data_IF_549843759050
#
_entry.id   IF_549843759050
#
_cell.length_a   1.000
_cell.length_b   1.000
_cell.length_c   1.000
_cell.angle_alpha   90.00
_cell.angle_beta   90.00
_cell.angle_gamma   90.00
#
_symmetry.space_group_name_H-M   'P 1'
#
loop_
_entity.id
_entity.type
_entity.pdbx_description
1 polymer ?
#
# COMPACT_ATOMS: atom_id res chain seq x y z
N UNK A 1 19.91 -36.31 7.43
CA UNK A 1 20.62 -34.75 7.24
C UNK A 1 19.45 -34.01 7.36
N UNK A 2 19.43 -33.55 8.50
CA UNK A 2 18.28 -32.05 8.61
C UNK A 2 19.39 -30.97 7.57
N UNK A 3 19.08 -30.56 6.40
CA UNK A 3 19.12 -30.04 5.05
C UNK A 3 18.96 -28.86 6.07
N UNK A 4 19.99 -27.39 6.67
CA UNK A 4 20.91 -26.83 7.24
C UNK A 4 20.01 -25.33 6.52
N UNK A 5 18.34 -25.13 7.07
CA UNK A 5 18.48 -23.64 5.52
C UNK A 5 18.46 -22.42 5.73
N UNK A 6 19.62 -21.71 5.31
CA UNK A 6 19.87 -20.72 5.58
C UNK A 6 18.95 -19.69 5.27
N UNK A 7 17.78 -20.15 4.63
CA UNK A 7 16.32 -19.30 4.17
C UNK A 7 16.49 -17.78 5.59
N UNK A 8 15.98 -18.86 6.49
CA UNK A 8 15.15 -17.88 7.72
C UNK A 8 16.18 -16.70 8.03
N UNK A 9 17.69 -17.25 7.97
CA UNK A 9 18.58 -16.29 8.72
C UNK A 9 18.84 -15.10 7.41
N UNK A 10 18.67 -15.62 6.13
CA UNK A 10 18.91 -14.57 4.87
C UNK A 10 17.88 -13.50 5.06
N UNK A 11 16.33 -14.17 5.70
CA UNK A 11 15.03 -13.40 5.66
C UNK A 11 15.05 -12.69 6.69
N UNK A 12 15.86 -12.86 8.36
CA UNK A 12 16.20 -11.85 9.43
C UNK A 12 16.81 -10.60 9.01
N UNK A 13 17.98 -11.34 7.80
CA UNK A 13 19.10 -10.50 7.57
C UNK A 13 18.63 -9.01 6.45
N UNK A 14 17.92 -9.86 5.62
CA UNK A 14 17.33 -8.52 4.57
C UNK A 14 15.87 -7.87 5.39
N UNK A 15 15.04 -8.38 6.14
CA UNK A 15 14.01 -7.50 6.78
C UNK A 15 14.65 -6.68 7.35
N UNK A 16 15.69 -6.71 8.85
CA UNK A 16 16.33 -6.01 9.23
C UNK A 16 17.08 -4.44 8.22
N UNK A 17 17.68 -5.14 7.75
CA UNK A 17 18.46 -3.88 6.39
C UNK A 17 17.17 -3.28 5.92
N UNK A 18 16.45 -3.70 5.37
CA UNK A 18 15.03 -2.79 4.57
C UNK A 18 14.03 -2.09 5.55
N UNK A 19 13.79 -2.70 7.35
CA UNK A 19 13.34 -2.13 7.88
C UNK A 19 14.27 -1.23 8.51
N UNK A 20 15.27 -0.68 8.66
CA UNK A 20 16.14 -0.04 9.68
C UNK A 20 16.20 1.04 8.21
N UNK A 21 16.24 0.72 7.19
CA UNK A 21 16.43 1.60 6.46
C UNK A 21 14.79 2.11 5.68
N UNK A 22 13.98 1.88 5.93
CA UNK A 22 12.15 2.48 5.81
C UNK A 22 11.90 3.49 6.87
N UNK A 23 12.63 3.09 8.35
CA UNK A 23 12.64 3.73 8.99
C UNK A 23 13.58 5.12 9.04
N UNK A 24 14.75 4.99 8.88
CA UNK A 24 15.60 6.05 8.47
C UNK A 24 15.13 7.29 7.60
N UNK A 25 14.25 6.29 6.58
CA UNK A 25 13.61 7.19 5.15
C UNK A 25 12.34 7.73 5.81
N UNK A 26 12.23 7.88 6.77
CA UNK A 26 10.54 8.12 7.45
C UNK A 26 9.46 7.52 6.43
N UNK A 27 9.68 6.33 5.66
CA UNK A 27 8.53 5.59 4.94
C UNK A 27 7.93 4.92 6.17
N UNK A 28 7.97 4.17 7.33
CA UNK A 28 7.86 3.88 8.24
C UNK A 28 8.03 4.57 9.69
N UNK A 29 6.79 4.17 10.70
CA UNK A 29 7.31 4.93 11.85
C UNK A 29 7.80 3.75 12.53
N UNK A 30 8.50 4.22 13.47
CA UNK A 30 9.15 3.11 14.92
C UNK A 30 8.02 1.51 14.58
N UNK A 31 6.92 1.77 14.83
CA UNK A 31 5.71 0.69 14.93
C UNK A 31 5.57 -0.40 13.67
N UNK A 32 5.77 0.71 12.56
CA UNK A 32 5.36 -0.02 11.00
C UNK A 32 6.96 -0.51 10.58
N UNK A 33 8.00 0.07 11.54
CA UNK A 33 9.40 -0.68 11.30
C UNK A 33 9.42 -2.23 11.79
N UNK A 34 9.06 -1.84 13.09
CA UNK A 34 8.70 -3.36 13.73
C UNK A 34 7.93 -4.30 13.14
N UNK A 35 6.72 -4.09 12.29
CA UNK A 35 5.60 -4.69 11.99
C UNK A 35 6.02 -5.31 10.54
N UNK A 36 6.79 -4.72 10.03
CA UNK A 36 7.39 -4.83 8.65
C UNK A 36 8.47 -5.81 8.87
N UNK A 37 9.24 -5.61 10.11
CA UNK A 37 10.15 -6.74 9.83
C UNK A 37 9.66 -8.14 10.70
N UNK A 38 8.94 -8.17 10.95
CA UNK A 38 7.83 -9.51 11.30
C UNK A 38 7.61 -9.63 10.15
N UNK A 39 6.65 -9.30 9.69
CA UNK A 39 6.15 -9.90 8.02
C UNK A 39 6.68 -9.57 6.97
N UNK A 40 8.14 -8.89 7.11
CA UNK A 40 9.01 -9.39 5.77
C UNK A 40 9.92 -10.53 6.41
N UNK A 41 10.20 -10.62 7.61
CA UNK A 41 11.08 -12.07 7.52
C UNK A 41 9.91 -13.27 7.37
N UNK A 42 8.77 -13.38 7.37
CA UNK A 42 7.96 -14.23 7.50
C UNK A 42 7.80 -15.11 6.10
N UNK A 43 7.54 -13.61 5.22
CA UNK A 43 7.46 -13.69 3.40
C UNK A 43 8.81 -14.51 2.83
N UNK A 44 10.19 -13.68 3.52
CA UNK A 44 11.58 -14.78 2.62
C UNK A 44 11.72 -15.95 3.16
N UNK A 45 11.36 -15.80 5.25
CA UNK A 45 11.53 -17.21 5.19
C UNK A 45 10.53 -18.32 4.60
N UNK A 46 9.75 -18.00 4.17
CA UNK A 46 8.67 -18.83 3.42
C UNK A 46 8.99 -19.27 2.22
N UNK A 47 9.32 -17.96 1.41
CA UNK A 47 9.44 -18.59 0.15
C UNK A 47 10.35 -16.79 -0.33
N UNK A 48 11.62 -16.75 -1.16
CA UNK A 48 12.14 -15.63 -1.65
C UNK A 48 11.12 -14.74 -2.57
N UNK A 49 10.39 -15.39 -3.48
CA UNK A 49 8.98 -15.11 -4.14
C UNK A 49 8.09 -13.88 -3.52
N UNK A 50 7.71 -14.70 -2.60
CA UNK A 50 6.73 -13.66 -1.26
C UNK A 50 7.16 -12.50 -1.32
N UNK A 51 8.47 -12.55 -0.76
CA UNK A 51 9.40 -11.60 -0.24
C UNK A 51 9.52 -10.76 -0.97
N UNK A 52 9.87 -10.77 -2.61
CA UNK A 52 10.55 -10.09 -3.37
C UNK A 52 9.06 -9.27 -3.98
N UNK A 53 7.77 -9.99 -3.80
CA UNK A 53 6.30 -9.89 -4.24
C UNK A 53 6.09 -8.19 -3.42
N UNK A 54 6.57 -8.83 -1.76
CA UNK A 54 6.24 -7.74 -0.94
C UNK A 54 7.08 -5.65 -0.97
N UNK A 55 8.90 -6.57 -1.32
CA UNK A 55 9.27 -5.31 -2.02
C UNK A 55 8.92 -4.22 -2.84
N UNK A 56 8.70 -5.38 -3.67
CA UNK A 56 8.16 -4.62 -4.98
C UNK A 56 6.64 -3.35 -4.50
N UNK A 57 6.21 -4.26 -4.05
CA UNK A 57 4.73 -3.36 -3.54
C UNK A 57 5.36 -2.35 -2.48
N UNK A 58 6.13 -2.61 -1.67
CA UNK A 58 6.50 -1.75 -0.73
C UNK A 58 7.70 -0.43 -1.25
N UNK A 59 8.11 -0.88 -2.21
CA UNK A 59 9.64 0.44 -2.83
C UNK A 59 8.99 1.10 -3.47
N UNK A 60 7.91 0.54 -4.62
CA UNK A 60 6.97 0.96 -5.60
C UNK A 60 6.32 2.40 -4.55
N UNK A 61 5.28 1.97 -3.77
CA UNK A 61 4.65 2.68 -2.68
C UNK A 61 5.26 3.70 -2.23
N UNK A 62 6.41 3.40 -1.46
CA UNK A 62 7.09 4.50 -1.04
C UNK A 62 7.55 5.44 -1.58
N UNK A 63 8.20 5.11 -2.94
CA UNK A 63 9.02 6.13 -4.25
C UNK A 63 6.88 6.75 -4.30
N UNK A 64 6.58 6.13 -4.56
CA UNK A 64 5.40 7.36 -5.23
C UNK A 64 4.71 8.24 -3.59
N UNK A 65 4.92 7.65 -2.67
CA UNK A 65 4.36 8.86 -1.82
C UNK A 65 5.66 9.78 -1.61
N UNK A 66 6.58 9.62 -2.26
CA UNK A 66 7.68 10.85 -2.27
C UNK A 66 7.43 11.79 -2.85
N UNK A 67 6.84 11.20 -4.34
CA UNK A 67 6.60 12.37 -5.02
C UNK A 67 5.63 13.06 -5.64
N UNK A 68 4.67 12.05 -5.02
CA UNK A 68 3.48 13.25 -4.42
C UNK A 68 3.87 14.77 -2.69
N UNK A 69 4.71 14.07 -2.48
CA UNK A 69 4.55 14.73 -1.30
C UNK A 69 4.85 16.14 -1.07
N UNK A 70 5.64 17.10 -1.95
CA UNK A 70 5.26 17.92 -1.97
C UNK A 70 3.51 19.02 -2.27
N UNK A 71 3.08 18.29 -3.18
CA UNK A 71 1.83 18.79 -3.35
C UNK A 71 0.63 18.28 -2.17
N UNK A 72 0.95 16.97 -1.53
CA UNK A 72 0.19 16.42 0.02
C UNK A 72 0.32 17.63 0.79
N UNK A 73 1.80 18.07 1.29
CA UNK A 73 2.29 19.24 2.48
C UNK A 73 1.18 20.85 1.87
N UNK A 74 0.87 21.00 0.98
CA UNK A 74 0.05 22.26 0.60
C UNK A 74 -1.22 21.75 0.90
N UNK A 75 -2.16 20.79 0.79
CA UNK A 75 -3.21 20.69 0.58
C UNK A 75 -4.13 19.52 1.89
N UNK A 76 -2.77 18.57 2.82
CA UNK A 76 -3.07 17.96 3.73
C UNK A 76 -2.79 18.41 4.87
N UNK A 77 -3.41 18.70 5.76
CA UNK A 77 -3.45 18.76 7.22
C UNK A 77 -2.74 18.40 8.07
N UNK A 78 -2.78 17.14 8.00
CA UNK A 78 -2.52 15.84 8.89
C UNK A 78 -0.95 15.11 8.15
N UNK A 79 -0.28 16.52 7.14
CA UNK A 79 0.66 15.54 6.17
C UNK A 79 1.98 14.95 7.07
N UNK A 80 2.54 13.95 6.94
CA UNK A 80 3.57 13.00 7.33
C UNK A 80 4.49 13.18 6.32
N UNK A 81 5.91 13.28 6.61
CA UNK A 81 6.88 13.37 5.86
C UNK A 81 7.31 11.94 5.38
N UNK A 82 7.65 11.50 4.35
CA UNK A 82 8.14 10.14 3.78
C UNK A 82 6.80 9.06 4.19
N UNK A 83 5.17 9.83 4.38
CA UNK A 83 4.25 9.19 4.98
C UNK A 83 4.28 7.76 6.19
N UNK A 84 4.90 7.65 6.51
CA UNK A 84 5.19 7.06 7.92
C UNK A 84 4.13 6.25 8.45
N UNK A 85 3.81 4.94 7.68
CA UNK A 85 2.94 3.86 8.33
C UNK A 85 3.19 3.46 9.14
N UNK A 86 1.86 3.21 10.25
CA UNK A 86 1.73 2.76 10.91
C UNK A 86 1.68 1.57 11.13
N UNK A 87 1.76 0.64 12.32
CA UNK A 87 2.18 -1.06 12.15
C UNK A 87 0.29 -1.78 11.61
N UNK A 88 -0.45 -1.01 12.11
CA UNK A 88 -2.09 -1.06 11.78
C UNK A 88 -1.65 -0.77 10.09
N UNK A 89 -1.58 0.35 9.52
CA UNK A 89 -1.28 -0.02 7.78
C UNK A 89 -0.82 -0.74 7.61
N UNK A 90 0.71 -1.62 7.97
CA UNK A 90 1.62 -3.15 7.54
C UNK A 90 0.58 -4.06 7.47
N UNK A 91 -0.48 -4.39 9.07
CA UNK A 91 -1.43 -5.47 8.99
C UNK A 91 -1.92 -5.54 8.23
N UNK A 92 -2.59 -4.40 7.71
CA UNK A 92 -4.09 -4.27 6.86
C UNK A 92 -3.45 -4.64 5.42
N UNK A 93 -2.55 -4.09 5.25
CA UNK A 93 -2.22 -4.19 3.82
C UNK A 93 -1.25 -5.34 3.66
N UNK A 94 -0.63 -6.45 4.79
CA UNK A 94 0.36 -7.28 4.78
C UNK A 94 -0.71 -8.83 5.05
N UNK A 95 -1.40 -8.56 6.47
CA UNK A 95 -2.19 -9.81 6.86
C UNK A 95 -2.67 -10.87 6.58
N UNK A 96 -3.35 -10.68 5.52
CA UNK A 96 -3.84 -11.51 4.83
C UNK A 96 -2.55 -12.19 3.72
N UNK A 97 -2.14 -11.54 2.91
CA UNK A 97 -1.06 -12.01 2.74
C UNK A 97 0.50 -13.06 3.25
N UNK A 98 0.11 -12.62 4.48
CA UNK A 98 0.93 -13.28 5.49
C UNK A 98 0.36 -14.67 6.00
N UNK A 99 -0.87 -14.51 5.80
CA UNK A 99 -1.54 -15.94 6.37
C UNK A 99 -1.88 -16.82 5.16
N UNK A 100 -1.98 -16.87 4.15
CA UNK A 100 -1.85 -17.00 3.02
C UNK A 100 -0.45 -17.78 2.71
N UNK A 101 0.56 -16.99 2.74
CA UNK A 101 2.04 -17.58 2.77
C UNK A 101 2.31 -18.66 3.76
N UNK A 102 1.55 -18.34 4.85
CA UNK A 102 2.10 -19.45 6.24
C UNK A 102 1.24 -20.84 5.68
N UNK A 103 -0.21 -20.41 5.54
CA UNK A 103 -1.21 -21.49 4.27
C UNK A 103 -0.05 -22.61 3.56
N UNK A 104 0.34 -21.67 2.42
CA UNK A 104 1.18 -22.34 1.43
C UNK A 104 2.46 -23.21 2.41
N UNK A 105 3.26 -22.32 2.74
CA UNK A 105 4.46 -23.02 3.95
C UNK A 105 3.79 -24.68 4.04
N UNK A 106 2.73 -24.52 4.94
CA UNK A 106 2.14 -25.73 5.67
C UNK A 106 1.45 -27.25 4.74
N UNK A 107 1.43 -26.15 3.41
CA UNK A 107 0.93 -27.34 2.29
C UNK A 107 1.77 -27.89 1.58
N UNK A 108 3.52 -26.88 1.36
CA UNK A 108 4.63 -27.24 0.58
C UNK A 108 5.41 -27.05 0.60
N UNK A 109 5.58 -27.31 2.18
CA UNK A 109 6.59 -26.95 2.90
C UNK A 109 7.71 -25.69 2.44
N UNK A 110 8.78 -26.10 1.85
CA UNK A 110 10.14 -24.95 1.51
C UNK A 110 10.10 -25.15 0.00
N UNK A 111 9.22 -26.24 -0.73
CA UNK A 111 9.82 -26.69 -1.93
C UNK A 111 9.06 -25.21 -2.68
N UNK A 112 9.85 -24.58 -4.04
CA UNK A 112 9.36 -23.64 -4.97
C UNK A 112 8.73 -24.89 -5.84
N UNK A 113 6.84 -24.27 -5.57
CA UNK A 113 6.35 -24.56 -6.38
C UNK A 113 5.80 -23.76 -7.54
N UNK A 114 6.23 -24.43 -9.18
CA UNK A 114 5.46 -22.98 -10.28
C UNK A 114 4.32 -23.23 -10.27
N UNK A 115 3.41 -22.23 -10.51
CA UNK A 115 2.24 -22.01 -10.89
C UNK A 115 1.92 -23.16 -12.29
N UNK A 116 1.37 -23.87 -11.56
CA UNK A 116 0.56 -25.24 -12.26
C UNK A 116 -0.56 -25.22 -11.90
N UNK A 117 -1.65 -25.26 -12.98
CA UNK A 117 -2.91 -25.27 -12.70
C UNK A 117 -3.16 -26.81 -13.02
N UNK A 118 -2.78 -27.72 -13.14
CA UNK A 118 -2.83 -29.23 -13.81
C UNK A 118 -2.64 -30.26 -12.73
N UNK A 119 -1.66 -29.66 -11.88
CA UNK A 119 -0.70 -30.47 -10.77
C UNK A 119 -1.37 -30.05 -9.02
N UNK A 120 -1.58 -29.05 -8.95
CA UNK A 120 -1.92 -28.04 -7.54
C UNK A 120 -2.79 -26.61 -7.52
N UNK A 121 -3.70 -27.14 -8.03
CA UNK A 121 -5.00 -26.14 -8.16
C UNK A 121 -5.07 -25.21 -6.79
N UNK A 122 -4.87 -26.12 -5.70
CA UNK A 122 -5.36 -25.19 -4.07
C UNK A 122 -3.89 -24.22 -3.98
N UNK A 123 -2.75 -24.82 -4.10
CA UNK A 123 -1.54 -23.99 -4.19
C UNK A 123 -1.22 -22.56 -4.92
N UNK A 124 -1.71 -22.56 -6.38
CA UNK A 124 -1.65 -22.01 -7.42
C UNK A 124 -2.65 -20.90 -7.20
N UNK A 125 -4.02 -21.24 -6.68
CA UNK A 125 -4.76 -20.49 -6.08
C UNK A 125 -4.86 -19.62 -4.50
N UNK A 126 -3.36 -20.11 -3.52
CA UNK A 126 -3.53 -19.51 -2.70
C UNK A 126 -2.05 -18.45 -3.36
N UNK A 127 -1.18 -18.84 -4.06
CA UNK A 127 -0.32 -18.06 -4.58
C UNK A 127 -0.59 -16.66 -5.43
N UNK A 128 -1.60 -16.99 -5.97
CA UNK A 128 -2.47 -15.76 -7.02
C UNK A 128 -3.51 -15.30 -5.94
N UNK A 129 -3.89 -15.58 -4.41
CA UNK A 129 -4.32 -14.70 -3.33
C UNK A 129 -3.35 -14.01 -3.10
N UNK A 130 -1.66 -14.24 -3.12
CA UNK A 130 -1.33 -13.72 -2.54
C UNK A 130 -0.44 -12.15 -3.20
N UNK A 131 -0.98 -12.66 -4.89
CA UNK A 131 -0.28 -12.18 -5.68
C UNK A 131 -1.76 -10.66 -6.05
N UNK A 132 -2.56 -11.17 -5.82
CA UNK A 132 -4.05 -10.46 -5.69
C UNK A 132 -3.99 -9.56 -4.22
N UNK A 133 -3.99 -10.16 -3.49
CA UNK A 133 -3.89 -8.81 -2.18
C UNK A 133 -2.77 -7.86 -2.55
N UNK A 134 -1.68 -7.92 -2.65
CA UNK A 134 -0.61 -6.73 -3.19
C UNK A 134 -1.15 -6.41 -4.06
N UNK A 135 -1.86 -6.48 -5.11
CA UNK A 135 -1.70 -6.17 -6.39
C UNK A 135 -3.10 -4.82 -5.97
N UNK A 136 -4.27 -5.41 -5.12
CA UNK A 136 -5.09 -4.31 -4.26
C UNK A 136 -4.79 -3.01 -3.90
N UNK A 137 -3.99 -3.67 -2.57
CA UNK A 137 -3.11 -2.91 -1.67
C UNK A 137 -2.13 -1.44 -2.52
N UNK A 138 -1.42 -2.53 -3.44
CA UNK A 138 -0.95 -1.17 -4.53
C UNK A 138 -1.84 -0.20 -5.32
N UNK A 139 -2.75 -0.85 -5.68
CA UNK A 139 -3.89 0.17 -6.32
C UNK A 139 -4.15 1.12 -5.18
N UNK A 140 -4.89 0.60 -3.94
CA UNK A 140 -5.39 1.72 -3.15
C UNK A 140 -4.38 2.76 -2.80
N UNK A 141 -2.63 2.52 -2.78
CA UNK A 141 -1.96 3.26 -2.55
C UNK A 141 -1.82 4.25 -3.51
N UNK A 142 -1.32 3.33 -5.16
CA UNK A 142 -1.37 4.08 -5.55
C UNK A 142 -2.02 5.16 -6.33
N UNK A 143 -3.46 5.29 -6.49
CA UNK A 143 -4.11 6.14 -6.43
C UNK A 143 -4.76 7.40 -5.69
N UNK A 144 -4.45 7.22 -4.45
CA UNK A 144 -4.22 8.37 -3.26
C UNK A 144 -2.82 9.11 -3.68
N UNK A 145 -2.08 8.25 -3.99
CA UNK A 145 -0.49 9.16 -4.44
C UNK A 145 -0.60 9.93 -5.93
N UNK A 146 -1.38 9.23 -7.01
CA UNK A 146 -1.18 9.65 -8.11
C UNK A 146 -2.16 10.73 -8.52
N UNK A 147 -3.49 10.47 -7.55
CA UNK A 147 -4.83 10.81 -7.92
C UNK A 147 -4.45 12.67 -7.70
N UNK A 148 -3.99 13.01 -5.94
CA UNK A 148 -3.64 14.09 -5.51
C UNK A 148 -2.85 14.91 -7.12
N UNK A 149 -1.86 14.54 -7.78
CA UNK A 149 -0.67 14.59 -8.60
C UNK A 149 -1.65 15.01 -9.91
N UNK A 150 -2.61 14.81 -10.18
CA UNK A 150 -3.87 14.96 -11.52
C UNK A 150 -4.18 16.04 -11.39
N UNK A 151 -4.52 17.00 -12.30
CA UNK A 151 -4.60 18.38 -12.22
C UNK A 151 -6.34 18.10 -13.41
N UNK A 152 -6.59 17.09 -13.44
CA UNK A 152 -8.18 16.48 -13.99
C UNK A 152 -9.16 16.73 -12.98
N UNK A 153 -9.82 17.32 -13.49
CA UNK A 153 -11.34 17.35 -12.46
C UNK A 153 -11.95 15.58 -12.19
N UNK A 154 -11.96 15.82 -11.19
CA UNK A 154 -12.56 14.13 -10.64
C UNK A 154 -13.68 14.28 -11.04
N UNK A 155 -14.02 13.02 -11.86
CA UNK A 155 -15.01 12.37 -12.46
C UNK A 155 -16.09 10.82 -11.34
N UNK A 156 -16.87 10.93 -11.14
CA UNK A 156 -17.46 9.78 -10.36
C UNK A 156 -17.59 8.25 -11.30
N UNK A 157 -17.04 7.02 -11.14
CA UNK A 157 -16.94 5.95 -12.17
C UNK A 157 -18.55 5.77 -12.63
N UNK A 158 -19.44 6.33 -11.46
CA UNK A 158 -20.62 5.59 -11.89
C UNK A 158 -21.38 6.64 -12.65
N UNK A 159 -21.52 7.30 -12.79
CA UNK A 159 -22.29 8.77 -13.48
C UNK A 159 -21.24 9.67 -14.83
N UNK A 160 -20.14 9.22 -14.32
CA UNK A 160 -19.06 9.86 -15.40
C UNK A 160 -19.58 11.59 -15.15
N UNK A 161 -20.10 11.81 -14.47
CA UNK A 161 -20.26 13.23 -14.69
C UNK A 161 -19.27 13.61 -13.48
N UNK A 162 -18.60 15.28 -13.75
CA UNK A 162 -17.69 15.79 -12.70
C UNK A 162 -18.74 16.40 -11.56
N UNK A 163 -17.47 15.59 -10.52
CA UNK A 163 -17.99 16.16 -9.32
C UNK A 163 -17.53 16.92 -8.77
N UNK A 164 -17.95 18.16 -8.59
CA UNK A 164 -17.92 19.52 -7.82
C UNK A 164 -17.04 18.98 -6.30
N UNK A 165 -18.07 18.49 -5.56
CA UNK A 165 -17.54 18.74 -3.91
C UNK A 165 -16.25 17.85 -3.71
N UNK A 166 -15.72 16.80 -4.17
CA UNK A 166 -14.27 16.26 -4.09
C UNK A 166 -13.24 17.47 -4.69
N UNK A 167 -13.10 18.55 -4.03
CA UNK A 167 -12.12 19.67 -4.27
C UNK A 167 -12.57 20.52 -2.75
N UNK A 168 -13.65 19.91 -1.94
CA UNK A 168 -13.81 20.11 -0.01
C UNK A 168 -12.96 19.15 0.30
N UNK A 169 -12.95 17.77 -0.33
CA UNK A 169 -12.51 17.02 0.59
C UNK A 169 -10.62 17.26 0.57
N UNK A 170 -10.04 17.46 -0.43
CA UNK A 170 -8.93 17.75 -0.70
C UNK A 170 -8.18 19.08 -0.22
N UNK A 171 -8.99 20.07 0.45
CA UNK A 171 -8.23 21.12 1.06
C UNK A 171 -7.74 22.09 0.41
N UNK A 172 -8.54 22.60 -0.95
CA UNK A 172 -7.48 23.03 -1.52
C UNK A 172 -8.16 24.76 -1.07
N UNK A 173 -8.01 25.94 -0.54
CA UNK A 173 -7.91 26.78 -0.25
C UNK A 173 -8.33 28.25 -1.38
N UNK A 174 -7.36 27.89 -2.48
CA UNK A 174 -7.86 29.14 -3.91
C UNK A 174 -9.41 29.36 -4.36
N UNK A 175 -10.31 27.99 -4.57
CA UNK A 175 -11.31 28.56 -4.93
C UNK A 175 -12.82 28.69 -4.70
N UNK A 176 -12.64 28.95 -3.18
CA UNK A 176 -13.45 28.92 -2.18
C UNK A 176 -14.20 30.42 -2.40
N UNK A 177 -13.56 31.35 -3.00
CA UNK A 177 -13.89 32.74 -3.16
C UNK A 177 -15.21 32.46 -4.31
N UNK A 178 -14.93 31.57 -5.22
CA UNK A 178 -15.47 31.44 -6.72
C UNK A 178 -16.84 30.71 -6.31
N UNK A 179 -16.56 29.75 -5.29
CA UNK A 179 -17.34 29.03 -5.22
C UNK A 179 -18.75 29.38 -4.52
N UNK A 180 -18.43 30.33 -3.23
CA UNK A 180 -19.51 31.34 -2.71
C UNK A 180 -20.36 32.04 -3.77
N UNK A 181 -19.70 32.78 -4.69
CA UNK A 181 -19.97 33.91 -5.68
C UNK A 181 -20.97 32.74 -7.02
N UNK A 182 -20.38 32.09 -6.94
CA UNK A 182 -21.21 31.22 -8.02
C UNK A 182 -22.40 30.08 -7.51
N UNK A 183 -22.73 29.57 -6.45
CA UNK A 183 -23.65 28.92 -4.91
C UNK A 183 -24.60 29.96 -4.92
N UNK A 184 -24.30 31.66 -4.43
CA UNK A 184 -25.34 32.68 -4.55
C UNK A 184 -26.22 32.78 -5.97
N UNK A 185 -25.66 32.75 -7.14
CA UNK A 185 -26.06 32.61 -8.44
C UNK A 185 -26.66 31.82 -9.07
N UNK A 186 -27.05 30.38 -8.32
CA UNK A 186 -27.78 29.34 -8.65
C UNK A 186 -28.86 28.64 -7.14
N UNK A 187 -28.68 29.86 -6.23
CA UNK A 187 -29.99 29.74 -5.51
C UNK A 187 -29.88 28.29 -4.43
N UNK A 188 -28.54 27.92 -4.53
CA UNK A 188 -28.56 26.73 -3.58
C UNK A 188 -27.64 26.95 -2.29
N UNK A 189 -28.51 26.90 -1.50
CA UNK A 189 -28.18 27.04 0.03
C UNK A 189 -27.35 26.00 0.39
N UNK A 190 -25.99 26.45 0.15
CA UNK A 190 -24.86 25.25 1.09
C UNK A 190 -25.43 25.51 2.51
N UNK A 191 -25.93 24.06 2.89
CA UNK A 191 -25.78 23.93 4.66
C UNK A 191 -25.08 23.68 5.18
N UNK A 192 -23.60 24.37 5.83
CA UNK A 192 -22.70 23.16 6.51
C UNK A 192 -23.49 22.52 7.36
N UNK A 193 -23.22 21.43 7.81
CA UNK A 193 -23.32 20.72 8.80
C UNK A 193 -21.54 20.15 9.11
#
# INVERSE_FOLDING_TARGET
MKKMKFQPLIAVLIASLVSVGAYRRKSLDLSGALAGFIVMTIHFAVNYRFGVILLAFFFTSSKLTKIGEEKKRRVDADFKEGGQRNWMQVIYNSGIATVLALAVWKLVGWEDVCLDTTQSTLVTSLVGGIIGHYSCCNGDTWSSELGVLSDAKPRLITTFKVDCYTYFIFGLPLKFRRFVRQSANLGVRVRLL
#
